data_IF_766136325202
#
_entry.id   IF_766136325202
#
_cell.length_a   1.000
_cell.length_b   1.000
_cell.length_c   1.000
_cell.angle_alpha   90.00
_cell.angle_beta   90.00
_cell.angle_gamma   90.00
#
_symmetry.space_group_name_H-M   'P 1'
#
loop_
_entity.id
_entity.type
_entity.pdbx_description
1 polymer ?
#
# COMPACT_ATOMS: atom_id res chain seq x y z
N UNK A 1 -0.34 24.58 7.53
CA UNK A 1 -0.93 23.20 6.80
C UNK A 1 -0.72 23.45 5.41
N UNK A 2 -0.39 22.45 4.85
CA UNK A 2 -0.07 22.15 3.44
C UNK A 2 -1.96 20.92 3.03
N UNK A 3 -1.95 21.09 2.18
CA UNK A 3 -3.13 19.74 1.18
C UNK A 3 -2.15 19.26 0.03
N UNK A 4 -1.70 18.29 0.18
CA UNK A 4 -1.45 17.39 -1.31
C UNK A 4 -2.74 16.69 -1.89
N UNK A 5 -3.00 16.81 -2.65
CA UNK A 5 -3.70 15.69 -3.66
C UNK A 5 -2.96 15.30 -4.82
N UNK A 6 -3.08 14.06 -4.40
CA UNK A 6 -2.30 12.24 -5.30
C UNK A 6 -3.50 11.64 -5.96
N UNK A 7 -3.16 11.37 -6.85
CA UNK A 7 -4.06 10.11 -7.84
C UNK A 7 -3.04 8.85 -7.34
N UNK A 8 -3.51 7.74 -7.52
CA UNK A 8 -3.12 6.20 -7.26
C UNK A 8 -2.29 6.05 -8.75
N UNK A 9 -2.78 6.80 -9.86
CA UNK A 9 -1.52 6.66 -11.37
C UNK A 9 -0.22 7.86 -10.96
N UNK A 10 -0.51 8.93 -10.08
CA UNK A 10 0.84 9.71 -9.95
C UNK A 10 1.66 8.81 -8.48
N UNK A 11 0.72 8.18 -7.66
CA UNK A 11 2.04 7.26 -6.95
C UNK A 11 2.69 6.05 -7.28
N UNK A 12 1.68 5.77 -8.51
CA UNK A 12 2.50 4.25 -8.84
C UNK A 12 3.82 5.00 -9.92
N UNK A 13 3.77 6.22 -10.63
CA UNK A 13 4.44 6.63 -11.06
C UNK A 13 6.05 7.26 -10.64
N UNK A 14 5.40 7.60 -9.65
CA UNK A 14 6.51 8.28 -8.07
C UNK A 14 7.40 6.83 -7.94
N UNK A 15 6.86 5.93 -7.49
CA UNK A 15 7.25 4.57 -7.00
C UNK A 15 7.96 3.75 -8.61
N UNK A 16 7.57 3.93 -9.57
CA UNK A 16 8.22 3.71 -11.26
C UNK A 16 9.78 4.39 -11.01
N UNK A 17 9.90 6.00 -10.90
CA UNK A 17 10.66 6.49 -10.85
C UNK A 17 11.51 6.59 -9.88
N UNK A 18 11.25 5.98 -9.05
CA UNK A 18 12.21 6.42 -7.91
C UNK A 18 12.62 4.49 -7.75
N UNK A 19 12.53 3.75 -8.36
CA UNK A 19 12.78 2.36 -9.05
C UNK A 19 12.21 1.65 -7.23
N UNK A 20 11.37 2.30 -6.66
CA UNK A 20 10.72 1.39 -5.17
C UNK A 20 9.82 0.04 -5.51
N UNK A 21 9.41 0.13 -7.38
CA UNK A 21 8.99 -1.32 -7.30
C UNK A 21 9.73 -2.71 -7.65
N UNK A 22 9.72 -3.51 -6.81
CA UNK A 22 10.53 -4.43 -6.68
C UNK A 22 10.77 -5.24 -8.70
N UNK A 23 11.32 -6.27 -8.96
CA UNK A 23 11.42 -6.71 -10.09
C UNK A 23 10.43 -8.09 -10.00
N UNK A 24 10.47 -8.42 -8.47
CA UNK A 24 9.28 -9.38 -8.59
C UNK A 24 7.76 -8.95 -8.82
N UNK A 25 7.32 -7.79 -8.90
CA UNK A 25 6.11 -7.26 -9.14
C UNK A 25 5.90 -6.52 -10.59
N UNK A 26 4.94 -7.10 -11.43
CA UNK A 26 4.67 -6.85 -12.57
C UNK A 26 3.12 -6.50 -12.88
N UNK A 27 2.72 -6.42 -14.12
CA UNK A 27 1.65 -5.72 -14.69
C UNK A 27 0.54 -4.89 -13.73
N UNK A 28 1.15 -3.85 -13.56
CA UNK A 28 0.33 -3.05 -12.63
C UNK A 28 -0.69 -2.04 -13.44
N UNK A 29 -2.03 -2.22 -13.18
CA UNK A 29 -3.44 -1.70 -13.38
C UNK A 29 -3.60 -1.08 -12.76
N UNK A 30 -4.44 0.02 -12.62
CA UNK A 30 -5.15 0.98 -12.03
C UNK A 30 -6.54 0.90 -12.31
N UNK A 31 -7.30 0.52 -11.41
CA UNK A 31 -8.58 0.44 -11.94
C UNK A 31 -9.38 1.06 -10.79
N UNK A 32 -9.90 2.28 -11.49
CA UNK A 32 -10.55 3.17 -10.12
C UNK A 32 -9.57 3.28 -9.16
N UNK A 33 -10.01 3.19 -7.75
CA UNK A 33 -9.82 3.31 -6.35
C UNK A 33 -8.82 2.06 -5.67
N UNK A 34 -8.32 1.44 -6.91
CA UNK A 34 -7.54 -0.28 -6.77
C UNK A 34 -6.49 -0.25 -7.30
N UNK A 35 -5.26 -1.19 -6.90
CA UNK A 35 -4.01 -0.97 -7.58
C UNK A 35 -4.42 -2.58 -7.59
N UNK A 36 -4.20 -2.96 -9.00
CA UNK A 36 -3.91 -4.69 -9.50
C UNK A 36 -2.33 -4.68 -9.81
N UNK A 37 -1.59 -5.66 -9.47
CA UNK A 37 -0.76 -6.56 -10.24
C UNK A 37 -0.76 -8.05 -9.91
N UNK A 38 0.41 -8.21 -10.51
CA UNK A 38 1.27 -9.58 -10.12
C UNK A 38 2.47 -9.79 -9.39
N UNK A 39 2.10 -10.48 -8.79
CA UNK A 39 3.39 -10.72 -7.47
C UNK A 39 4.20 -12.03 -7.95
N UNK A 40 5.56 -12.18 -8.48
CA UNK A 40 5.91 -13.62 -8.68
C UNK A 40 6.88 -14.16 -7.60
N UNK A 41 6.00 -15.06 -6.80
CA UNK A 41 6.65 -15.60 -5.41
C UNK A 41 7.99 -16.41 -6.02
N UNK A 42 8.93 -16.16 -4.92
CA UNK A 42 10.40 -16.35 -5.09
C UNK A 42 10.36 -18.11 -4.72
N UNK A 43 9.35 -18.74 -4.92
CA UNK A 43 9.39 -20.39 -4.82
C UNK A 43 9.56 -21.46 -5.83
N UNK A 44 10.18 -22.50 -6.16
CA UNK A 44 10.59 -22.69 -7.43
C UNK A 44 9.18 -23.72 -8.47
N UNK A 45 7.95 -23.38 -7.63
CA UNK A 45 6.48 -24.16 -8.09
C UNK A 45 6.09 -23.00 -9.05
N UNK A 46 6.36 -21.41 -8.87
CA UNK A 46 6.45 -20.52 -9.26
C UNK A 46 4.74 -20.42 -9.79
N UNK A 47 4.27 -20.07 -8.43
CA UNK A 47 2.52 -19.74 -9.18
C UNK A 47 2.51 -18.01 -8.90
N UNK A 48 2.67 -17.48 -9.79
CA UNK A 48 2.40 -15.55 -10.54
C UNK A 48 0.83 -15.68 -9.23
N UNK A 49 0.99 -14.92 -8.71
CA UNK A 49 0.08 -14.00 -7.59
C UNK A 49 -0.39 -13.24 -7.94
N UNK A 50 -1.82 -12.80 -8.57
CA UNK A 50 -2.99 -11.67 -8.96
C UNK A 50 -3.17 -11.25 -7.68
N UNK A 51 -3.21 -9.99 -7.34
CA UNK A 51 -3.12 -9.35 -6.23
C UNK A 51 -4.00 -8.15 -6.05
N UNK A 52 -4.91 -7.59 -5.56
CA UNK A 52 -5.26 -6.40 -5.67
C UNK A 52 -5.45 -5.70 -4.07
N UNK A 53 -4.61 -3.85 -3.76
CA UNK A 53 -4.94 -3.38 -2.83
C UNK A 53 -5.39 -2.35 -2.90
N UNK A 54 -6.50 -1.94 -2.11
CA UNK A 54 -7.57 -0.78 -1.89
C UNK A 54 -7.01 -0.17 -0.64
N UNK A 55 -7.44 1.10 -0.80
CA UNK A 55 -7.61 1.88 0.30
C UNK A 55 -8.86 1.43 1.55
N UNK A 56 -8.72 1.46 2.36
CA UNK A 56 -9.56 1.20 3.20
C UNK A 56 -9.81 2.48 4.51
N UNK A 57 -8.80 3.19 5.18
CA UNK A 57 -9.29 3.64 6.12
C UNK A 57 -7.26 4.12 6.52
N UNK A 58 -7.46 5.30 7.10
CA UNK A 58 -6.54 5.91 7.56
C UNK A 58 -7.12 6.24 9.06
N UNK A 59 -6.04 6.06 10.07
CA UNK A 59 -6.37 6.83 11.60
C UNK A 59 -5.14 6.93 12.30
N UNK A 60 -5.28 7.62 13.03
CA UNK A 60 -4.13 8.16 13.96
C UNK A 60 -2.62 7.41 13.50
N UNK A 61 -2.10 8.03 11.97
CA UNK A 61 -0.68 8.13 12.04
C UNK A 61 -0.96 6.47 10.81
N UNK A 62 -1.87 5.79 11.11
CA UNK A 62 -2.27 4.19 10.49
C UNK A 62 -2.65 4.05 9.30
N UNK A 63 -1.99 3.78 8.35
CA UNK A 63 -2.85 3.65 7.00
C UNK A 63 -3.21 2.19 6.94
N UNK A 64 -4.51 1.74 6.84
CA UNK A 64 -5.19 0.26 6.56
C UNK A 64 -5.04 0.48 4.83
N UNK A 65 -4.82 -0.74 4.24
CA UNK A 65 -5.54 -1.45 3.17
C UNK A 65 -5.83 -2.53 3.05
N UNK A 66 -6.66 -3.14 2.12
CA UNK A 66 -7.35 -4.42 1.69
C UNK A 66 -6.84 -4.92 0.80
N UNK A 67 -6.08 -5.91 1.08
CA UNK A 67 -5.68 -6.45 0.29
C UNK A 67 -6.07 -7.88 -0.52
N UNK A 68 -6.80 -8.02 -1.96
CA UNK A 68 -8.05 -8.80 -2.31
C UNK A 68 -7.11 -9.60 -2.92
N UNK A 69 -7.71 -11.34 -3.52
CA UNK A 69 -6.89 -12.08 -4.54
C UNK A 69 -8.09 -13.20 -4.81
N UNK A 70 -7.49 -13.87 -5.70
CA UNK A 70 -8.23 -15.09 -6.12
C UNK A 70 -8.54 -16.32 -5.18
N UNK A 71 -9.61 -17.04 -4.66
CA UNK A 71 -10.13 -17.88 -3.48
C UNK A 71 -8.89 -18.80 -3.15
N UNK A 72 -7.99 -18.99 -4.08
CA UNK A 72 -6.98 -20.15 -3.66
C UNK A 72 -6.09 -19.47 -3.19
N UNK A 73 -5.35 -18.33 -3.09
CA UNK A 73 -4.79 -17.58 -2.81
C UNK A 73 -4.80 -17.15 -0.92
N UNK A 74 -6.28 -16.98 -1.29
CA UNK A 74 -6.96 -16.07 -0.16
C UNK A 74 -6.67 -17.09 1.01
N UNK A 75 -7.15 -18.60 0.58
CA UNK A 75 -7.30 -19.36 1.38
C UNK A 75 -5.67 -19.57 2.14
N UNK A 76 -4.35 -19.70 1.22
CA UNK A 76 -3.51 -19.70 1.44
C UNK A 76 -2.98 -18.81 1.99
N UNK A 77 -2.92 -17.81 1.96
CA UNK A 77 -2.55 -16.17 2.69
C UNK A 77 -3.45 -16.27 4.27
N UNK A 78 -4.62 -16.99 4.22
CA UNK A 78 -5.11 -16.65 5.89
C UNK A 78 -4.06 -17.46 6.73
N UNK A 79 -3.29 -18.55 6.10
CA UNK A 79 -2.61 -19.84 7.40
C UNK A 79 -1.24 -19.04 7.10
N UNK A 80 -0.78 -18.28 5.85
CA UNK A 80 0.65 -17.64 5.84
C UNK A 80 0.60 -16.97 6.55
N UNK A 81 1.49 -16.72 7.86
CA UNK A 81 1.91 -16.21 8.75
C UNK A 81 3.12 -15.29 7.60
N UNK A 82 2.66 -13.93 7.32
CA UNK A 82 3.68 -13.13 6.66
C UNK A 82 5.00 -12.64 7.44
N UNK A 83 6.14 -12.17 7.31
CA UNK A 83 6.94 -11.57 8.38
C UNK A 83 6.61 -10.29 8.38
N UNK A 84 6.77 -9.98 9.52
CA UNK A 84 6.07 -8.20 9.84
C UNK A 84 7.68 -7.44 9.60
N UNK A 85 7.17 -6.57 9.02
CA UNK A 85 8.60 -5.46 8.34
C UNK A 85 8.14 -4.38 9.24
N UNK A 86 9.25 -3.78 9.64
CA UNK A 86 9.30 -2.68 10.63
C UNK A 86 8.01 -1.21 10.45
N UNK A 87 7.34 -1.22 9.74
CA UNK A 87 6.66 -0.58 9.42
C UNK A 87 5.13 -1.23 8.85
N UNK A 88 5.29 -2.53 8.19
CA UNK A 88 4.45 -2.90 7.87
C UNK A 88 3.97 -4.14 8.67
N UNK A 89 3.10 -4.30 8.46
CA UNK A 89 2.06 -5.60 9.23
C UNK A 89 0.63 -6.29 8.22
N UNK A 90 0.89 -7.24 8.15
CA UNK A 90 -0.51 -8.11 7.57
C UNK A 90 -1.01 -9.37 8.27
N UNK A 91 -2.15 -8.76 8.22
CA UNK A 91 -3.53 -9.56 8.90
C UNK A 91 -4.68 -9.78 8.11
N UNK A 92 -4.31 -11.05 7.05
CA UNK A 92 -5.15 -11.03 6.24
C UNK A 92 -6.70 -10.54 6.27
N UNK A 93 -7.72 -10.00 5.17
CA UNK A 93 -6.98 -9.83 4.63
C UNK A 93 -7.00 -8.03 4.34
N UNK A 94 -5.77 -7.00 5.69
CA UNK A 94 -5.73 -6.40 5.67
C UNK A 94 -4.26 -5.90 5.95
N UNK A 95 -3.58 -5.28 5.77
CA UNK A 95 -2.22 -4.59 5.59
C UNK A 95 -2.52 -3.15 6.14
N UNK A 96 -1.61 -3.42 7.36
CA UNK A 96 -1.39 -2.03 8.16
C UNK A 96 -0.09 -1.65 7.72
N UNK A 97 -0.37 -0.18 7.76
CA UNK A 97 0.89 0.42 7.80
C UNK A 97 1.40 1.81 8.63
N UNK A 98 2.20 1.69 9.14
CA UNK A 98 2.56 2.47 10.41
C UNK A 98 3.34 3.81 9.62
N UNK A 99 2.86 4.25 8.92
CA UNK A 99 3.00 5.78 7.88
C UNK A 99 3.44 6.64 8.71
N UNK A 100 2.83 7.47 9.61
CA UNK A 100 3.39 8.49 10.77
C UNK A 100 4.31 8.02 11.47
N UNK A 101 5.05 6.89 12.02
CA UNK A 101 6.15 6.05 12.12
C UNK A 101 6.87 6.18 10.98
N UNK A 102 7.22 5.67 9.79
CA UNK A 102 7.89 6.22 8.85
C UNK A 102 8.39 6.82 8.35
N UNK A 103 7.66 8.29 8.23
CA UNK A 103 7.94 9.51 8.28
C UNK A 103 8.30 10.12 9.47
N UNK A 104 8.33 10.04 10.46
CA UNK A 104 9.10 10.23 10.97
C UNK A 104 10.38 10.02 11.56
N UNK A 105 10.96 8.90 11.54
CA UNK A 105 11.82 8.26 10.69
C UNK A 105 13.14 8.70 9.63
N UNK A 106 12.29 8.91 8.44
CA UNK A 106 13.14 9.63 7.15
C UNK A 106 12.63 11.32 7.59
N UNK A 107 11.84 11.98 7.58
CA UNK A 107 11.42 13.53 7.71
C UNK A 107 11.48 14.01 8.47
N UNK A 108 11.25 13.79 9.77
CA UNK A 108 11.31 14.14 11.18
C UNK A 108 9.68 15.60 11.34
N UNK A 109 9.53 16.25 10.39
CA UNK A 109 8.91 17.74 10.56
C UNK A 109 7.63 17.48 10.31
N UNK A 110 7.21 16.40 9.19
CA UNK A 110 5.94 16.21 8.50
C UNK A 110 5.01 15.22 9.57
N UNK A 111 3.74 15.48 9.87
CA UNK A 111 2.42 14.71 10.41
C UNK A 111 1.66 15.14 9.63
N UNK A 112 1.17 13.86 9.48
CA UNK A 112 -0.18 13.64 8.54
C UNK A 112 -1.42 14.06 9.83
N UNK A 113 -2.00 14.90 9.47
CA UNK A 113 -3.20 15.14 10.48
C UNK A 113 -3.92 14.04 9.42
N UNK A 114 -4.58 13.62 8.38
CA UNK A 114 -5.73 13.12 7.48
C UNK A 114 -5.67 12.55 6.22
N UNK A 115 -6.13 11.69 5.66
CA UNK A 115 -5.92 10.58 4.48
C UNK A 115 -7.43 10.40 4.38
N UNK A 116 -7.75 10.62 3.01
CA UNK A 116 -8.93 10.29 2.47
C UNK A 116 -8.81 10.07 1.11
N UNK A 117 -9.40 9.21 0.39
CA UNK A 117 -9.68 8.72 -0.72
C UNK A 117 -11.03 9.50 -1.54
N UNK A 118 -11.08 10.34 -2.03
CA UNK A 118 -12.21 10.83 -2.69
C UNK A 118 -11.78 11.91 -4.05
N UNK A 119 -12.83 11.01 -5.11
CA UNK A 119 -13.31 11.10 -6.30
C UNK A 119 -11.92 11.03 -7.18
N UNK A 120 -11.26 9.74 -7.32
CA UNK A 120 -10.08 9.65 -7.85
C UNK A 120 -8.90 10.35 -7.07
N UNK A 121 -8.81 11.04 -5.85
CA UNK A 121 -7.54 11.15 -5.67
C UNK A 121 -7.16 10.78 -3.83
N UNK A 122 -6.05 10.46 -3.30
CA UNK A 122 -6.01 10.70 -1.87
C UNK A 122 -5.52 12.37 -1.43
N UNK A 123 -6.26 12.79 -0.53
CA UNK A 123 -6.09 14.41 0.22
C UNK A 123 -5.34 13.62 1.29
N UNK A 124 -3.98 14.57 1.49
CA UNK A 124 -3.31 14.35 2.33
C UNK A 124 -3.13 15.70 3.24
N UNK A 125 -3.66 15.69 4.13
CA UNK A 125 -3.51 16.80 5.29
C UNK A 125 -2.53 16.79 5.87
N UNK A 126 -1.61 17.90 5.69
CA UNK A 126 -0.33 17.96 6.58
C UNK A 126 0.33 19.39 7.55
N UNK A 127 0.70 19.08 8.56
CA UNK A 127 1.43 20.54 8.97
C UNK A 127 2.41 20.11 9.85
N UNK A 128 3.67 21.35 9.67
CA UNK A 128 4.75 21.15 10.29
C UNK A 128 5.12 21.31 11.47
N UNK A 129 5.81 20.47 12.19
CA UNK A 129 5.81 20.36 13.83
C UNK A 129 6.93 21.31 13.84
#
# INVERSE_FOLDING_TARGET
MAEIRITISEIVDICIANKLIPDSVSNIEILGERIKFRYKNENPISTNIDLEINYKDYNNGILFLEVQTNWIVDKYLRFKKLPNIKYLQYEHPVLTFFLQQYLYDKLKIVQIEDIYFKNGYFKIKTFNK
#
